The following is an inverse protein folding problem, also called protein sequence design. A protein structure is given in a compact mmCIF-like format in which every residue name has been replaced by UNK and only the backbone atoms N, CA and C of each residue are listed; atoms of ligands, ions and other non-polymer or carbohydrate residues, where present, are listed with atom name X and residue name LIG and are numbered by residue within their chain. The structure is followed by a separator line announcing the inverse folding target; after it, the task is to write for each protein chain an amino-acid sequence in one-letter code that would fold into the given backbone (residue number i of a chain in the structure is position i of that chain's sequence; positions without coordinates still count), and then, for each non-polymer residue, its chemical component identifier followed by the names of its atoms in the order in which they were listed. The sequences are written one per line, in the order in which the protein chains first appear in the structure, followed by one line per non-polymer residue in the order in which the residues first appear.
data_IF_194073165965
#
_entry.id   IF_194073165965
#
_cell.length_a   1.000
_cell.length_b   1.000
_cell.length_c   1.000
_cell.angle_alpha   90.00
_cell.angle_beta   90.00
_cell.angle_gamma   90.00
#
_symmetry.space_group_name_H-M   'P 1'
#
loop_
_entity.id
_entity.type
_entity.pdbx_description
1 polymer ?
#
# COMPACT_ATOMS: atom_id res chain seq x y z
N UNK A 1 1.52 21.19 -8.21
CA UNK A 1 2.22 20.25 -7.17
C UNK A 1 0.99 19.47 -6.45
N UNK A 2 -0.18 20.10 -7.01
CA UNK A 2 -0.95 19.02 -6.52
C UNK A 2 -1.73 18.13 -6.12
N UNK A 3 -1.43 17.41 -7.92
CA UNK A 3 -1.67 15.92 -7.91
C UNK A 3 -1.02 14.71 -7.33
N UNK A 4 0.29 15.17 -7.11
CA UNK A 4 1.07 14.20 -6.15
C UNK A 4 0.78 13.87 -4.38
N UNK A 5 0.59 15.27 -3.84
CA UNK A 5 -0.29 15.00 -2.49
C UNK A 5 -1.65 14.27 -2.73
N UNK A 6 -2.30 14.66 -3.79
CA UNK A 6 -3.80 13.61 -3.73
C UNK A 6 -3.40 12.38 -4.04
N UNK A 7 -2.88 11.94 -4.66
CA UNK A 7 -2.03 10.34 -5.21
C UNK A 7 -1.29 9.95 -3.90
N UNK A 8 -1.10 10.05 -3.07
CA UNK A 8 -0.59 9.93 -1.58
C UNK A 8 -1.66 9.95 -0.32
N UNK A 9 -2.33 10.51 -0.83
CA UNK A 9 -3.62 10.58 0.39
C UNK A 9 -4.48 9.78 -0.03
N UNK A 10 -4.37 9.17 -1.65
CA UNK A 10 -5.56 7.97 -2.08
C UNK A 10 -4.91 7.01 -1.76
N UNK A 11 -3.22 6.51 -1.37
CA UNK A 11 -2.42 5.58 -1.00
C UNK A 11 -3.13 5.46 0.57
N UNK A 12 -2.94 6.58 1.08
CA UNK A 12 -2.82 5.93 2.54
C UNK A 12 -4.68 5.42 2.94
N UNK A 13 -5.39 6.24 2.12
CA UNK A 13 -6.93 5.35 2.18
C UNK A 13 -6.99 4.13 1.84
N UNK A 14 -6.15 3.90 1.17
CA UNK A 14 -6.00 1.84 0.68
C UNK A 14 -5.29 1.43 1.82
N UNK A 15 -3.92 1.95 2.17
CA UNK A 15 -3.07 1.13 3.39
C UNK A 15 -4.08 0.91 4.75
N UNK A 16 -4.88 2.38 5.22
CA UNK A 16 -5.65 2.53 6.34
C UNK A 16 -6.98 1.63 6.48
N UNK A 17 -7.67 1.47 4.90
CA UNK A 17 -8.41 0.43 4.60
C UNK A 17 -8.36 -1.23 4.75
N UNK A 18 -7.40 -1.55 4.29
CA UNK A 18 -6.56 -2.90 4.28
C UNK A 18 -6.04 -2.93 5.97
N UNK A 19 -5.31 -2.07 7.01
CA UNK A 19 -4.79 -2.25 7.92
C UNK A 19 -6.09 -2.23 9.05
N UNK A 20 -7.50 -1.75 8.36
CA UNK A 20 -8.45 -1.96 9.35
C UNK A 20 -9.63 -3.14 9.42
N UNK A 21 -9.57 -3.70 8.19
CA UNK A 21 -9.72 -5.04 7.78
C UNK A 21 -9.35 -6.31 8.23
N UNK A 22 -9.42 -6.76 9.57
CA UNK A 22 -8.73 -7.75 9.45
C UNK A 22 -8.57 -8.95 8.90
N UNK A 23 -10.25 -9.22 8.24
CA UNK A 23 -10.17 -9.94 7.13
C UNK A 23 -9.67 -9.52 5.94
N UNK A 24 -9.37 -8.72 5.36
CA UNK A 24 -8.90 -8.20 4.18
C UNK A 24 -7.60 -7.99 4.01
N UNK A 25 -6.90 -7.52 5.17
CA UNK A 25 -5.27 -7.62 5.23
C UNK A 25 -5.07 -9.43 5.46
N UNK A 26 -5.73 -10.21 5.89
CA UNK A 26 -5.32 -11.55 5.86
C UNK A 26 -5.27 -12.27 4.43
N UNK A 27 -6.21 -12.05 3.49
CA UNK A 27 -6.55 -12.24 2.36
C UNK A 27 -5.42 -11.78 1.34
N UNK A 28 -4.67 -10.37 1.49
CA UNK A 28 -3.77 -9.52 1.25
C UNK A 28 -2.32 -9.99 1.32
N UNK A 29 -2.30 -10.94 2.82
CA UNK A 29 -0.85 -11.39 3.21
C UNK A 29 -0.69 -12.56 2.05
N UNK A 30 -2.17 -13.60 2.15
CA UNK A 30 -1.96 -14.50 1.33
C UNK A 30 -1.57 -14.43 0.16
N UNK A 31 -2.22 -13.21 -0.75
CA UNK A 31 -2.00 -12.91 -1.96
C UNK A 31 -0.84 -12.86 -2.32
N UNK A 32 -0.01 -11.84 -1.07
CA UNK A 32 1.81 -11.70 -1.25
C UNK A 32 2.35 -12.76 -1.06
N UNK A 33 2.30 -13.70 -0.69
CA UNK A 33 2.52 -15.38 -0.66
C UNK A 33 2.34 -15.99 -1.63
N UNK A 34 1.50 -15.87 -2.33
CA UNK A 34 1.02 -16.59 -3.06
C UNK A 34 1.88 -16.53 -5.14
N UNK A 35 1.61 -14.38 -4.69
CA UNK A 35 2.41 -13.70 -5.63
C UNK A 35 3.98 -13.59 -5.60
N UNK A 36 4.65 -13.98 -4.32
CA UNK A 36 6.38 -14.15 -4.55
C UNK A 36 6.53 -12.61 -4.21
N UNK A 37 5.36 -11.62 -4.04
CA UNK A 37 5.71 -10.32 -3.82
C UNK A 37 6.64 -10.24 -2.90
N UNK A 38 8.25 -10.17 -3.42
CA UNK A 38 9.17 -9.40 -2.06
C UNK A 38 9.23 -7.92 -2.11
N UNK A 39 9.70 -7.59 -0.89
CA UNK A 39 9.73 -5.51 0.12
C UNK A 39 8.52 -5.98 1.04
N UNK A 40 8.00 -6.89 1.69
CA UNK A 40 7.42 -6.76 2.70
C UNK A 40 5.61 -6.33 2.49
N UNK A 41 4.83 -5.77 3.40
CA UNK A 41 3.81 -5.65 3.08
C UNK A 41 3.54 -3.91 2.95
N UNK A 42 2.36 -3.58 2.84
CA UNK A 42 1.69 -2.02 2.45
C UNK A 42 2.85 -0.63 3.48
N UNK A 43 3.33 -0.06 2.79
CA UNK A 43 4.17 1.03 3.85
C UNK A 43 2.96 1.96 4.00
N UNK A 44 2.48 2.64 5.22
CA UNK A 44 2.01 3.96 5.31
C UNK A 44 3.03 4.93 5.61
N UNK A 45 2.41 6.18 4.22
CA UNK A 45 3.02 7.44 4.68
C UNK A 45 3.18 7.80 5.87
N UNK A 46 4.20 8.75 6.20
CA UNK A 46 4.43 9.65 7.27
C UNK A 46 5.11 10.72 7.01
N UNK A 47 3.83 11.92 7.26
CA UNK A 47 4.69 13.52 6.84
C UNK A 47 6.03 13.93 7.27
N UNK A 48 6.87 13.35 8.13
CA UNK A 48 7.60 13.72 8.96
C UNK A 48 9.21 13.06 7.75
N UNK A 49 8.48 12.10 7.11
CA UNK A 49 9.45 11.52 6.63
C UNK A 49 9.62 11.33 4.99
N UNK A 50 10.47 12.41 4.19
CA UNK A 50 9.97 12.67 2.85
C UNK A 50 9.81 11.23 1.71
N UNK A 51 10.71 10.25 2.19
CA UNK A 51 11.14 9.21 1.59
C UNK A 51 9.96 8.35 1.44
N UNK A 52 9.04 8.53 2.45
CA UNK A 52 7.59 7.64 3.21
C UNK A 52 6.84 7.87 1.97
N UNK A 53 6.30 8.64 1.53
CA UNK A 53 5.88 9.17 -0.01
C UNK A 53 5.75 7.93 -0.84
N UNK A 54 7.23 8.16 -1.23
CA UNK A 54 7.85 7.36 -2.28
C UNK A 54 7.82 5.99 -2.10
N UNK A 55 7.83 5.42 -0.45
CA UNK A 55 7.70 3.76 -0.11
C UNK A 55 6.47 3.70 0.22
N UNK A 56 5.06 4.59 -0.22
CA UNK A 56 4.00 4.40 0.24
C UNK A 56 3.35 3.85 -1.25
N UNK A 57 3.65 4.67 -2.26
CA UNK A 57 3.49 4.84 -3.41
C UNK A 57 3.74 3.10 -3.88
N UNK A 58 4.89 3.50 -3.56
CA UNK A 58 5.82 2.08 -4.63
C UNK A 58 5.22 1.12 -4.03
N UNK A 59 4.78 0.57 -2.43
CA UNK A 59 4.14 -0.51 -1.83
C UNK A 59 2.68 -0.58 -2.54
N UNK A 60 1.69 -0.02 -2.81
CA UNK A 60 0.74 -0.24 -3.18
C UNK A 60 0.76 -0.53 -5.02
N UNK A 61 2.17 0.34 -5.46
CA UNK A 61 1.90 0.11 -6.95
C UNK A 61 2.36 -1.50 -7.06
N UNK A 62 3.34 -2.17 -6.33
CA UNK A 62 3.81 -3.36 -6.17
C UNK A 62 2.73 -4.27 -5.91
N UNK A 63 1.36 -3.91 -5.04
CA UNK A 63 0.27 -4.85 -4.96
C UNK A 63 -0.92 -4.52 -5.87
N UNK A 64 -0.36 -3.87 -7.02
CA UNK A 64 -1.51 -3.70 -8.09
C UNK A 64 -1.99 -5.22 -8.44
N UNK A 65 -0.90 -5.67 -8.89
CA UNK A 65 -1.10 -7.18 -9.31
C UNK A 65 -2.33 -7.87 -8.34
N UNK A 66 -1.97 -7.58 -7.36
CA UNK A 66 -2.41 -8.32 -6.32
C UNK A 66 -4.42 -7.79 -5.42
N UNK A 67 -4.00 -6.35 -6.01
CA UNK A 67 -5.51 -6.12 -6.12
C UNK A 67 -6.47 -6.64 -7.18
N UNK A 68 -6.05 -6.35 -8.27
CA UNK A 68 -6.69 -7.37 -9.81
C UNK A 68 -7.15 -9.04 -9.76
N UNK A 69 -6.98 -9.44 -8.63
CA UNK A 69 -6.66 -10.66 -8.87
C UNK A 69 -8.39 -10.98 -7.88
#
# INVERSE_FOLDING_TARGET
HTFALHLVKECNQIIKYFKKSHQLNTLLKQAIEELQISGGGLKKFIDTQWTSAYKSIISVNRFERAFIK
#
